data_IF_479848222409
#
_entry.id   IF_479848222409
#
_cell.length_a   1.000
_cell.length_b   1.000
_cell.length_c   1.000
_cell.angle_alpha   90.00
_cell.angle_beta   90.00
_cell.angle_gamma   90.00
#
_symmetry.space_group_name_H-M   'P 1'
#
loop_
_entity.id
_entity.type
_entity.pdbx_description
1 polymer ?
#
# COMPACT_ATOMS: atom_id res chain seq x y z
N UNK A 1 7.34 22.09 -7.54
CA UNK A 1 7.54 23.65 -7.85
C UNK A 1 7.06 24.00 -9.52
N UNK A 2 6.38 25.18 -9.49
CA UNK A 2 6.21 25.84 -10.86
C UNK A 2 7.53 25.80 -11.24
N UNK A 3 7.86 25.44 -12.80
CA UNK A 3 8.79 25.96 -13.84
C UNK A 3 9.09 27.15 -14.01
N UNK A 4 10.39 27.89 -13.65
CA UNK A 4 10.52 29.42 -13.68
C UNK A 4 9.99 29.54 -15.89
N UNK A 5 9.74 30.86 -15.70
CA UNK A 5 9.00 30.83 -16.85
C UNK A 5 10.16 31.07 -18.38
N UNK A 6 11.75 30.46 -17.64
CA UNK A 6 12.32 30.56 -18.65
C UNK A 6 12.57 29.13 -19.07
N UNK A 7 12.26 28.39 -18.26
CA UNK A 7 12.76 26.81 -18.55
C UNK A 7 11.40 26.03 -19.19
N UNK A 8 10.02 26.58 -19.40
CA UNK A 8 8.88 26.30 -19.63
C UNK A 8 9.12 26.74 -21.43
N UNK A 9 9.86 27.65 -22.10
CA UNK A 9 9.89 28.58 -23.15
C UNK A 9 11.03 27.88 -23.18
N UNK A 10 12.18 27.24 -22.91
CA UNK A 10 13.07 26.82 -23.43
C UNK A 10 13.06 25.10 -24.00
N UNK A 11 11.89 24.89 -23.58
CA UNK A 11 11.76 23.03 -23.47
C UNK A 11 11.00 23.28 -24.47
N UNK A 12 10.05 24.02 -24.26
CA UNK A 12 8.96 24.14 -25.77
C UNK A 12 10.37 24.54 -27.01
N UNK A 13 10.90 25.21 -27.06
CA UNK A 13 11.88 25.82 -28.13
C UNK A 13 12.25 24.51 -28.64
N UNK A 14 12.98 23.86 -28.10
CA UNK A 14 13.62 22.31 -28.43
C UNK A 14 13.31 21.53 -29.00
N UNK A 15 11.55 21.50 -28.41
CA UNK A 15 10.45 20.52 -28.88
C UNK A 15 10.21 21.01 -30.26
N UNK A 16 9.94 22.10 -30.75
CA UNK A 16 9.25 22.66 -31.79
C UNK A 16 10.30 22.32 -32.88
N UNK A 17 11.56 22.95 -32.42
CA UNK A 17 12.67 22.71 -33.48
C UNK A 17 12.65 21.34 -34.11
N UNK A 18 12.53 20.47 -33.27
CA UNK A 18 12.72 18.67 -33.41
C UNK A 18 11.31 18.20 -34.04
N UNK A 19 10.18 18.94 -33.76
CA UNK A 19 9.33 18.74 -34.40
C UNK A 19 8.05 19.84 -35.00
N UNK A 20 8.22 20.24 -36.14
CA UNK A 20 8.10 21.86 -36.65
C UNK A 20 6.73 21.59 -37.22
N UNK A 21 5.80 20.73 -37.55
CA UNK A 21 4.40 20.24 -38.64
C UNK A 21 3.77 19.46 -36.98
N UNK A 22 4.37 19.03 -36.25
CA UNK A 22 3.43 18.46 -35.16
C UNK A 22 2.75 18.93 -34.12
N UNK A 23 1.40 18.76 -34.45
CA UNK A 23 0.72 19.46 -32.95
C UNK A 23 0.53 21.02 -33.47
N UNK A 24 0.51 21.80 -34.55
CA UNK A 24 0.37 23.56 -34.55
C UNK A 24 0.23 24.25 -33.45
N UNK A 25 -0.71 23.86 -33.24
CA UNK A 25 -2.02 24.89 -31.40
C UNK A 25 -0.88 24.32 -30.35
N UNK A 26 -0.30 23.63 -30.38
CA UNK A 26 0.54 23.26 -28.91
C UNK A 26 1.14 24.40 -28.38
N UNK A 27 1.26 25.14 -26.91
CA UNK A 27 1.60 25.77 -26.13
C UNK A 27 2.72 25.44 -25.54
N UNK A 28 3.10 26.33 -25.12
CA UNK A 28 4.93 25.58 -24.01
C UNK A 28 4.20 25.62 -22.79
N UNK A 29 2.68 25.99 -22.47
CA UNK A 29 2.23 25.68 -20.95
C UNK A 29 1.35 24.31 -21.22
N UNK A 30 0.74 24.26 -22.27
CA UNK A 30 0.37 22.50 -22.65
C UNK A 30 1.05 21.46 -22.67
N UNK A 31 2.38 21.80 -23.46
CA UNK A 31 3.72 21.09 -23.46
C UNK A 31 3.93 20.36 -22.00
N UNK A 32 3.49 21.55 -21.24
CA UNK A 32 4.73 21.32 -19.64
C UNK A 32 3.48 20.44 -18.96
N UNK A 33 2.12 20.88 -19.13
CA UNK A 33 1.04 20.54 -18.43
C UNK A 33 0.77 18.78 -18.15
N UNK A 34 0.97 18.43 -20.52
CA UNK A 34 1.03 16.89 -20.44
C UNK A 34 2.06 16.49 -20.16
N UNK A 35 3.47 16.84 -19.63
CA UNK A 35 4.85 16.32 -19.01
C UNK A 35 4.18 16.08 -17.64
N UNK A 36 3.92 17.30 -17.12
CA UNK A 36 3.57 17.28 -15.61
C UNK A 36 2.52 15.83 -14.80
N UNK A 37 1.41 15.75 -16.13
CA UNK A 37 0.60 14.47 -16.30
C UNK A 37 1.09 13.42 -16.60
N UNK A 38 2.23 13.20 -17.14
CA UNK A 38 2.44 11.74 -17.67
C UNK A 38 3.68 11.90 -15.90
N UNK A 39 4.41 12.21 -15.73
CA UNK A 39 5.08 12.25 -14.26
C UNK A 39 4.10 11.85 -13.00
N UNK A 40 3.29 12.53 -12.52
CA UNK A 40 2.23 12.63 -11.76
C UNK A 40 1.53 11.14 -11.52
N UNK A 41 1.22 10.84 -13.23
CA UNK A 41 0.35 9.94 -13.49
C UNK A 41 1.11 8.57 -13.13
N UNK A 42 2.30 8.43 -12.63
CA UNK A 42 3.04 7.55 -13.30
C UNK A 42 3.15 6.48 -14.63
N UNK A 43 2.55 7.64 -15.86
CA UNK A 43 2.19 6.50 -17.27
C UNK A 43 3.85 6.36 -17.69
N UNK A 44 5.04 6.35 -17.36
CA UNK A 44 6.19 5.59 -17.39
C UNK A 44 6.22 4.77 -16.31
N UNK A 45 6.89 3.88 -16.37
CA UNK A 45 7.65 3.22 -15.15
C UNK A 45 9.08 3.40 -15.26
N UNK A 46 9.84 3.62 -14.29
CA UNK A 46 11.40 4.25 -14.12
C UNK A 46 12.27 3.48 -14.85
N UNK A 47 12.16 1.89 -15.37
CA UNK A 47 12.46 1.28 -16.09
C UNK A 47 12.57 2.03 -17.61
N UNK A 48 10.99 2.10 -18.27
CA UNK A 48 11.07 2.94 -19.47
C UNK A 48 11.77 4.48 -19.56
N UNK A 49 11.65 4.68 -17.91
CA UNK A 49 12.69 6.53 -18.47
C UNK A 49 14.10 5.71 -18.35
N UNK A 50 14.46 5.36 -17.78
CA UNK A 50 15.67 5.14 -17.96
C UNK A 50 16.42 4.36 -19.59
N UNK A 51 15.30 3.31 -19.69
CA UNK A 51 15.23 3.09 -21.72
C UNK A 51 15.64 4.34 -22.48
N UNK A 52 14.24 5.39 -22.41
CA UNK A 52 14.52 6.57 -22.78
C UNK A 52 15.62 7.72 -22.47
N UNK A 53 16.38 7.56 -20.99
CA UNK A 53 17.25 8.35 -21.46
C UNK A 53 18.63 7.66 -21.98
N UNK A 54 18.52 6.63 -21.88
CA UNK A 54 19.88 5.37 -22.63
C UNK A 54 19.50 5.92 -24.20
N UNK A 55 18.52 6.09 -24.70
CA UNK A 55 18.23 6.16 -25.83
C UNK A 55 18.76 7.44 -26.19
N UNK A 56 18.55 8.28 -25.81
CA UNK A 56 18.65 9.84 -25.75
C UNK A 56 20.26 10.17 -25.94
N UNK A 57 21.04 9.57 -24.83
CA UNK A 57 22.36 9.70 -24.80
C UNK A 57 23.00 9.02 -25.93
N UNK A 58 22.71 8.26 -26.61
CA UNK A 58 23.10 7.31 -27.31
C UNK A 58 22.29 8.25 -28.65
N UNK A 59 21.44 8.87 -28.79
CA UNK A 59 21.01 9.58 -30.33
C UNK A 59 21.64 10.92 -29.95
N UNK A 60 22.26 11.27 -29.12
CA UNK A 60 23.18 12.20 -28.71
C UNK A 60 25.00 12.05 -29.40
N UNK A 61 25.13 11.14 -28.52
CA UNK A 61 26.89 10.58 -28.81
C UNK A 61 26.85 10.54 -30.66
N UNK A 62 26.14 9.85 -31.23
CA UNK A 62 25.98 9.70 -32.69
C UNK A 62 25.69 11.06 -33.54
N UNK A 63 24.83 11.77 -33.21
CA UNK A 63 24.97 13.14 -33.75
C UNK A 63 25.89 13.63 -33.48
N UNK A 64 26.90 14.17 -32.60
CA UNK A 64 28.06 14.31 -31.82
C UNK A 64 29.15 14.14 -33.20
N UNK A 65 29.06 12.72 -33.26
CA UNK A 65 29.71 12.39 -33.90
C UNK A 65 30.00 12.15 -35.88
N UNK A 66 29.13 12.79 -36.23
CA UNK A 66 28.48 12.99 -37.43
C UNK A 66 29.16 14.77 -37.56
N UNK A 67 29.38 15.83 -36.96
CA UNK A 67 29.70 16.51 -37.16
C UNK A 67 31.30 17.02 -37.22
N UNK A 68 32.19 16.35 -36.60
CA UNK A 68 33.78 16.44 -37.08
C UNK A 68 34.22 15.66 -37.74
N UNK A 69 34.40 15.94 -38.83
CA UNK A 69 35.44 15.50 -40.01
C UNK A 69 36.28 16.33 -40.30
N UNK A 70 37.98 16.30 -39.37
CA UNK A 70 39.00 16.99 -39.60
C UNK A 70 40.24 16.26 -38.55
N UNK A 71 40.49 15.16 -38.78
CA UNK A 71 42.00 15.18 -38.38
C UNK A 71 42.49 15.66 -37.50
N UNK A 72 42.81 15.28 -36.40
CA UNK A 72 43.79 14.47 -35.95
C UNK A 72 44.49 13.20 -35.10
N UNK A 73 45.02 12.02 -35.39
CA UNK A 73 46.03 10.87 -34.96
C UNK A 73 46.81 11.07 -33.47
N UNK A 74 45.82 10.72 -32.41
CA UNK A 74 47.01 10.65 -31.49
C UNK A 74 46.67 8.94 -30.40
N UNK A 75 47.19 7.73 -30.66
CA UNK A 75 47.25 6.90 -29.98
C UNK A 75 48.16 7.47 -28.39
N UNK A 76 47.25 6.45 -27.45
CA UNK A 76 47.79 5.93 -26.16
C UNK A 76 46.97 5.13 -25.63
N UNK A 77 47.29 3.82 -25.57
CA UNK A 77 47.72 2.75 -24.86
C UNK A 77 46.58 2.57 -23.15
N UNK A 78 45.81 1.90 -22.30
CA UNK A 78 46.50 1.08 -21.79
C UNK A 78 45.62 0.72 -21.08
N UNK A 79 45.52 -1.15 -20.80
CA UNK A 79 44.58 -1.72 -19.85
C UNK A 79 44.22 -1.42 -18.49
N UNK A 80 43.49 -2.11 -17.89
CA UNK A 80 43.18 -2.87 -16.73
C UNK A 80 41.96 -2.64 -15.83
N UNK A 81 41.30 -3.55 -15.64
CA UNK A 81 40.51 -4.11 -14.48
C UNK A 81 38.91 -3.78 -14.25
N UNK A 82 38.55 -4.72 -13.81
CA UNK A 82 37.47 -5.06 -12.87
C UNK A 82 36.19 -5.19 -13.25
N UNK A 83 34.85 -5.71 -13.19
CA UNK A 83 34.03 -6.81 -12.97
C UNK A 83 33.72 -5.28 -11.90
N UNK A 84 31.91 -4.99 -12.57
CA UNK A 84 31.35 -4.31 -11.15
C UNK A 84 29.93 -4.64 -11.46
N UNK A 85 29.91 -5.60 -10.42
CA UNK A 85 28.43 -6.17 -9.50
C UNK A 85 27.73 -4.59 -9.80
N UNK A 86 26.32 -4.79 -9.62
CA UNK A 86 25.10 -3.84 -9.21
C UNK A 86 24.85 -2.60 -9.54
N UNK A 87 24.23 -1.98 -10.01
CA UNK A 87 23.83 -0.60 -9.73
C UNK A 87 22.74 -0.79 -9.39
N UNK A 88 22.83 -0.54 -7.73
CA UNK A 88 21.73 0.01 -6.85
C UNK A 88 21.52 1.06 -7.44
N UNK A 89 19.93 1.16 -7.39
CA UNK A 89 19.24 2.72 -7.80
C UNK A 89 19.74 3.55 -7.02
N UNK A 90 19.73 4.91 -7.44
CA UNK A 90 20.35 6.30 -6.92
C UNK A 90 19.56 6.26 -5.48
N UNK A 91 20.67 6.29 -4.69
CA UNK A 91 20.50 6.39 -3.25
C UNK A 91 20.23 8.05 -2.79
N UNK A 92 19.48 8.99 -2.90
CA UNK A 92 19.05 10.02 -2.13
C UNK A 92 18.57 9.47 -0.91
N UNK A 93 18.66 9.71 -0.03
CA UNK A 93 18.15 9.76 1.26
C UNK A 93 18.98 10.65 2.17
N UNK A 94 19.00 11.58 2.63
CA UNK A 94 19.32 12.70 3.45
C UNK A 94 18.33 11.45 4.57
N UNK A 95 18.70 10.42 5.37
CA UNK A 95 18.42 9.46 6.47
C UNK A 95 19.60 8.73 6.99
N UNK A 96 19.33 9.67 8.31
CA UNK A 96 20.72 9.38 8.99
C UNK A 96 20.37 7.34 9.34
N UNK A 97 21.85 7.53 9.33
CA UNK A 97 21.58 5.71 9.52
C UNK A 97 21.85 5.03 10.97
N UNK A 98 21.71 6.27 11.76
CA UNK A 98 21.20 5.64 13.25
C UNK A 98 20.05 5.06 13.29
N UNK A 99 18.62 6.24 12.30
CA UNK A 99 17.38 5.78 12.10
C UNK A 99 17.15 4.44 11.42
N UNK A 100 17.60 4.47 10.31
CA UNK A 100 17.77 2.84 9.69
C UNK A 100 18.08 1.83 10.95
N UNK A 101 19.37 1.55 11.16
CA UNK A 101 19.74 0.82 12.23
C UNK A 101 18.45 0.50 13.37
N UNK A 102 17.91 1.38 14.08
CA UNK A 102 17.10 1.11 14.80
C UNK A 102 15.94 0.81 14.60
N UNK A 103 15.68 1.25 13.42
CA UNK A 103 14.21 0.46 12.41
C UNK A 103 14.47 -0.52 12.41
N UNK A 104 15.58 -1.56 11.61
CA UNK A 104 16.06 -2.44 11.89
C UNK A 104 16.09 -3.70 13.15
N UNK A 105 16.49 -3.12 14.35
CA UNK A 105 15.80 -3.53 15.94
C UNK A 105 14.82 -3.75 15.61
N UNK A 106 14.25 -2.76 15.47
CA UNK A 106 12.29 -2.99 15.96
C UNK A 106 11.70 -4.33 14.72
N UNK A 107 12.44 -4.09 13.58
CA UNK A 107 11.95 -5.10 12.98
C UNK A 107 12.50 -6.59 13.22
N UNK A 108 13.85 -6.72 13.71
CA UNK A 108 14.18 -8.24 14.38
C UNK A 108 13.49 -8.36 15.68
N UNK A 109 12.96 -7.23 16.29
CA UNK A 109 12.17 -7.68 17.51
C UNK A 109 10.78 -7.94 17.10
N UNK A 110 10.01 -7.11 15.98
CA UNK A 110 8.60 -7.85 15.91
C UNK A 110 8.65 -9.50 15.27
N UNK A 111 9.53 -9.53 14.56
CA UNK A 111 9.92 -10.86 14.07
C UNK A 111 10.43 -12.09 14.96
N UNK A 112 10.69 -11.74 16.07
CA UNK A 112 10.89 -12.48 17.12
C UNK A 112 9.38 -12.90 18.03
N UNK A 113 8.73 -11.67 17.58
CA UNK A 113 7.36 -11.58 18.14
C UNK A 113 6.15 -13.04 17.67
N UNK A 114 6.21 -12.86 16.30
CA UNK A 114 5.30 -13.24 15.38
C UNK A 114 6.10 -14.53 14.46
N UNK A 115 7.50 -15.13 14.79
CA UNK A 115 7.59 -15.95 14.31
C UNK A 115 6.68 -17.13 14.37
N UNK A 116 6.52 -18.00 15.52
CA UNK A 116 5.69 -18.90 15.75
C UNK A 116 3.93 -18.57 16.07
N UNK A 117 3.88 -17.76 14.98
CA UNK A 117 2.66 -17.78 14.98
C UNK A 117 1.89 -17.69 13.90
N UNK A 118 0.67 -18.47 13.71
CA UNK A 118 0.13 -18.64 12.71
C UNK A 118 -0.26 -17.28 11.90
N UNK A 119 -0.14 -17.17 10.30
CA UNK A 119 -0.65 -15.76 9.82
C UNK A 119 -2.28 -15.67 10.32
N UNK A 120 -3.23 -16.40 10.70
CA UNK A 120 -4.61 -16.32 10.59
C UNK A 120 -4.98 -15.87 12.45
N UNK A 121 -3.77 -16.00 12.99
CA UNK A 121 -4.00 -15.62 14.26
C UNK A 121 -3.33 -13.72 14.83
N UNK A 122 -2.65 -13.70 13.66
CA UNK A 122 -1.53 -12.37 13.61
C UNK A 122 -2.88 -10.96 13.60
N UNK A 123 -2.68 -10.26 14.24
CA UNK A 123 -3.55 -8.94 14.10
C UNK A 123 -3.60 -8.24 12.97
N UNK A 124 -4.90 -8.25 12.72
CA UNK A 124 -4.72 -7.11 10.76
C UNK A 124 -4.36 -6.14 10.93
N UNK A 125 -3.71 -5.47 10.30
CA UNK A 125 -2.71 -4.31 9.60
C UNK A 125 -3.81 -3.16 9.40
N UNK A 126 -3.80 -1.88 9.85
CA UNK A 126 -5.00 -0.92 9.72
C UNK A 126 -4.24 -0.51 8.28
N UNK A 127 -5.39 -0.16 7.95
CA UNK A 127 -5.20 1.06 6.18
C UNK A 127 -4.70 2.25 6.43
N UNK A 128 -2.99 2.50 6.17
CA UNK A 128 -2.37 3.35 6.21
C UNK A 128 -2.38 4.45 4.88
N UNK A 129 -3.15 5.74 5.11
CA UNK A 129 -3.19 6.60 4.23
C UNK A 129 -1.94 6.72 3.65
N UNK A 130 -1.70 6.66 2.26
CA UNK A 130 -0.10 7.22 1.88
C UNK A 130 0.27 8.56 1.76
N UNK A 131 0.41 9.27 2.58
CA UNK A 131 1.34 10.46 2.68
C UNK A 131 2.31 10.64 2.85
N UNK A 132 3.23 12.07 3.08
CA UNK A 132 4.82 12.12 2.64
C UNK A 132 5.76 11.52 3.73
N UNK A 133 4.80 11.45 5.05
CA UNK A 133 5.48 10.45 6.25
C UNK A 133 5.22 8.70 6.13
N UNK A 134 4.55 8.71 6.09
CA UNK A 134 4.23 7.10 5.68
C UNK A 134 4.95 6.88 4.49
N UNK A 135 4.94 7.63 3.59
CA UNK A 135 6.26 7.48 2.54
C UNK A 135 7.38 7.27 2.67
N UNK A 136 8.23 7.99 3.75
CA UNK A 136 9.40 8.52 3.76
C UNK A 136 9.73 6.85 4.80
N UNK A 137 8.83 6.87 5.75
CA UNK A 137 8.86 5.40 6.79
C UNK A 137 9.14 4.70 6.03
N UNK A 138 8.45 4.65 4.99
CA UNK A 138 8.43 2.78 4.13
C UNK A 138 9.72 2.80 3.25
N UNK A 139 10.13 4.30 2.84
CA UNK A 139 11.66 4.29 2.48
C UNK A 139 12.45 3.91 3.37
N UNK A 140 12.74 4.53 4.89
CA UNK A 140 13.34 4.08 5.64
C UNK A 140 13.62 2.76 6.08
N UNK A 141 11.89 1.81 6.06
CA UNK A 141 11.74 0.43 5.95
C UNK A 141 12.40 -0.20 5.41
N UNK A 142 12.39 -0.45 3.82
CA UNK A 142 13.01 -1.11 2.86
C UNK A 142 13.87 -0.90 2.78
N UNK A 143 15.11 -0.15 3.09
CA UNK A 143 16.37 -0.13 3.89
C UNK A 143 16.47 -0.58 4.90
N UNK A 144 16.19 -0.71 5.92
CA UNK A 144 16.38 -1.57 6.97
C UNK A 144 15.92 -3.30 6.45
N UNK A 145 15.12 -3.17 5.55
CA UNK A 145 14.82 -4.83 5.36
C UNK A 145 15.88 -5.26 4.29
N UNK A 146 16.89 -5.00 3.68
CA UNK A 146 17.82 -4.78 2.85
C UNK A 146 18.84 -5.36 3.81
N UNK A 147 18.80 -5.06 5.09
CA UNK A 147 19.80 -5.36 6.05
C UNK A 147 19.52 -6.82 6.73
N UNK A 148 18.42 -6.78 6.83
CA UNK A 148 18.01 -8.38 7.40
C UNK A 148 18.14 -9.02 6.14
N UNK A 149 17.70 -8.73 4.97
CA UNK A 149 17.72 -10.21 4.02
C UNK A 149 18.99 -10.50 3.73
N UNK A 150 19.89 -9.65 3.67
CA UNK A 150 21.24 -10.03 3.57
C UNK A 150 22.15 -10.99 4.34
N UNK A 151 21.26 -11.13 6.30
CA UNK A 151 21.49 -12.33 6.54
C UNK A 151 21.19 -13.62 6.79
N UNK A 152 20.15 -14.27 5.76
CA UNK A 152 19.41 -15.06 5.82
C UNK A 152 19.14 -15.55 4.21
N UNK A 153 19.18 -16.83 3.61
CA UNK A 153 18.53 -17.17 2.46
C UNK A 153 16.73 -16.90 2.42
N UNK A 154 16.37 -16.71 1.16
CA UNK A 154 15.32 -16.01 1.33
C UNK A 154 14.37 -17.62 1.07
N UNK A 155 13.51 -17.62 2.47
CA UNK A 155 12.38 -18.29 2.00
C UNK A 155 10.85 -17.95 2.04
N UNK A 156 10.37 -18.27 1.23
CA UNK A 156 8.51 -17.83 1.34
C UNK A 156 8.22 -17.37 2.42
N UNK A 157 7.95 -18.49 3.09
CA UNK A 157 7.77 -18.19 4.62
C UNK A 157 8.13 -17.03 5.60
N UNK A 158 10.02 -16.75 5.26
CA UNK A 158 10.51 -15.62 5.59
C UNK A 158 10.37 -14.53 5.36
N UNK A 159 9.95 -14.73 3.88
CA UNK A 159 9.42 -13.27 3.66
C UNK A 159 8.12 -12.78 3.51
N UNK A 160 6.68 -13.98 3.64
CA UNK A 160 5.58 -13.41 4.32
C UNK A 160 5.78 -12.85 5.64
N UNK A 161 6.81 -13.37 6.75
CA UNK A 161 7.12 -12.88 7.86
C UNK A 161 7.65 -11.68 7.96
N UNK A 162 8.42 -11.45 6.65
CA UNK A 162 9.13 -9.92 7.00
C UNK A 162 8.55 -9.24 7.03
N UNK A 163 7.72 -8.98 5.44
CA UNK A 163 6.57 -8.59 4.81
C UNK A 163 5.31 -7.91 6.13
N UNK A 164 5.19 -8.86 6.56
CA UNK A 164 4.33 -8.35 7.92
C UNK A 164 4.35 -7.70 9.18
N UNK A 165 6.04 -8.25 9.11
CA UNK A 165 6.43 -7.28 10.65
C UNK A 165 7.00 -6.33 9.94
N UNK A 166 7.53 -5.89 9.08
CA UNK A 166 7.79 -4.25 8.52
C UNK A 166 6.44 -3.61 8.55
N UNK A 167 5.18 -4.11 8.00
CA UNK A 167 4.28 -3.52 7.95
C UNK A 167 3.56 -2.76 9.21
N UNK A 168 3.68 -4.05 10.20
CA UNK A 168 3.50 -4.06 11.87
C UNK A 168 4.10 -2.79 12.45
N UNK A 169 5.43 -2.93 12.65
CA UNK A 169 6.69 -1.72 12.76
C UNK A 169 6.08 -0.22 12.09
N UNK A 170 5.93 -0.22 10.93
CA UNK A 170 5.95 0.85 10.46
C UNK A 170 3.98 1.44 10.95
N UNK A 171 3.21 0.43 11.05
CA UNK A 171 2.17 0.47 11.72
C UNK A 171 2.20 1.34 13.01
N UNK A 172 3.30 1.01 14.24
CA UNK A 172 3.79 1.10 15.59
C UNK A 172 3.76 2.72 15.54
N UNK A 173 4.79 2.73 14.83
CA UNK A 173 5.64 4.21 14.22
C UNK A 173 4.58 5.17 13.98
N UNK A 174 3.85 4.63 13.19
CA UNK A 174 2.48 6.04 12.45
C UNK A 174 1.67 5.93 14.12
N UNK A 175 1.23 5.48 14.82
CA UNK A 175 0.24 5.30 16.23
C UNK A 175 -1.16 4.80 15.89
N UNK A 176 -0.44 3.96 14.96
CA UNK A 176 -1.70 3.02 14.53
C UNK A 176 -1.53 1.30 14.75
N UNK A 177 -1.74 1.50 16.17
CA UNK A 177 -1.27 -0.38 16.73
C UNK A 177 -2.60 -1.06 15.84
N UNK A 178 -2.14 -1.74 15.41
CA UNK A 178 -3.12 -3.68 15.30
C UNK A 178 -3.64 -3.88 16.42
N UNK A 179 -5.00 -3.47 16.26
CA UNK A 179 -6.14 -4.09 17.14
C UNK A 179 -5.91 -5.71 16.73
N UNK A 180 -6.39 -6.50 18.00
CA UNK A 180 -6.73 -7.87 17.97
C UNK A 180 -7.95 -7.71 17.14
N UNK A 181 -8.56 -9.12 15.77
CA UNK A 181 -9.20 -8.66 15.03
C UNK A 181 -10.71 -8.94 16.18
N UNK A 182 -11.42 -7.71 15.80
CA UNK A 182 -12.63 -8.36 16.89
C UNK A 182 -13.62 -8.98 16.23
N UNK A 183 -13.70 -9.89 17.48
CA UNK A 183 -14.50 -11.27 17.37
C UNK A 183 -15.45 -10.55 16.90
N UNK A 184 -16.24 -10.73 15.66
CA UNK A 184 -17.08 -10.48 15.48
C UNK A 184 -18.42 -11.21 16.30
N UNK A 185 -19.01 -10.13 17.55
CA UNK A 185 -20.16 -10.21 17.94
C UNK A 185 -20.99 -10.74 17.37
N UNK A 186 -21.03 -12.21 17.10
CA UNK A 186 -22.59 -13.31 16.46
C UNK A 186 -23.65 -12.56 16.82
N UNK A 187 -24.11 -11.31 16.54
CA UNK A 187 -25.00 -10.58 17.30
C UNK A 187 -26.28 -11.00 16.25
N UNK A 188 -25.69 -12.01 14.79
CA UNK A 188 -26.84 -12.57 14.17
C UNK A 188 -26.96 -14.12 14.54
N UNK A 189 -27.37 -14.45 15.92
CA UNK A 189 -27.52 -15.78 16.25
C UNK A 189 -28.19 -16.53 15.17
N UNK A 190 -29.42 -15.86 15.00
CA UNK A 190 -30.51 -16.35 14.55
C UNK A 190 -30.88 -15.97 13.04
N UNK A 191 -31.03 -16.71 11.98
CA UNK A 191 -31.92 -15.75 11.05
C UNK A 191 -33.41 -15.14 10.65
N UNK A 192 -33.48 -14.30 10.59
CA UNK A 192 -35.47 -13.16 10.98
C UNK A 192 -36.36 -14.14 10.42
N UNK A 193 -36.34 -15.35 9.86
CA UNK A 193 -37.31 -16.33 9.98
C UNK A 193 -37.47 -16.90 11.20
N UNK A 194 -36.09 -17.05 11.64
CA UNK A 194 -36.66 -17.93 13.28
C UNK A 194 -37.04 -17.06 14.20
N UNK A 195 -36.85 -15.97 13.74
CA UNK A 195 -36.99 -15.20 15.14
C UNK A 195 -38.74 -15.39 14.92
N UNK A 196 -39.19 -14.85 13.94
CA UNK A 196 -40.52 -14.91 13.57
C UNK A 196 -41.23 -15.69 14.03
N UNK A 197 -41.19 -17.11 13.81
CA UNK A 197 -41.44 -18.39 14.23
C UNK A 197 -41.34 -18.24 15.87
N UNK A 198 -40.23 -17.76 16.74
CA UNK A 198 -40.64 -17.57 17.63
C UNK A 198 -41.30 -17.15 18.38
N UNK A 199 -41.77 -15.27 17.90
CA UNK A 199 -42.25 -14.89 18.19
C UNK A 199 -43.59 -15.01 18.05
N UNK A 200 -44.21 -15.82 17.31
CA UNK A 200 -45.25 -16.35 16.81
C UNK A 200 -45.82 -17.38 17.81
N UNK A 201 -44.68 -18.47 18.10
CA UNK A 201 -44.98 -19.22 18.83
C UNK A 201 -45.10 -18.46 20.76
N UNK A 202 -44.39 -17.67 20.69
CA UNK A 202 -44.74 -17.14 22.33
C UNK A 202 -46.30 -15.98 22.34
N UNK A 203 -46.76 -15.62 21.39
CA UNK A 203 -48.15 -15.05 21.02
C UNK A 203 -49.07 -16.33 21.60
N UNK A 204 -48.75 -17.42 20.58
CA UNK A 204 -49.79 -18.47 20.98
C UNK A 204 -49.93 -18.69 22.34
N UNK A 205 -48.44 -19.25 22.92
CA UNK A 205 -48.22 -19.77 23.93
C UNK A 205 -49.36 -18.48 25.41
N UNK A 206 -48.85 -17.32 25.22
CA UNK A 206 -49.34 -16.36 26.09
C UNK A 206 -51.35 -16.11 25.68
N UNK A 207 -52.02 -16.63 24.71
CA UNK A 207 -52.88 -16.52 24.54
C UNK A 207 -53.97 -17.99 25.13
N UNK A 208 -52.96 -19.01 24.87
CA UNK A 208 -53.42 -20.22 25.55
C UNK A 208 -53.61 -20.39 26.55
N UNK A 209 -52.47 -19.40 27.57
CA UNK A 209 -52.16 -19.23 29.01
C UNK A 209 -53.27 -18.53 29.69
N UNK A 210 -53.85 -17.29 28.84
CA UNK A 210 -54.76 -16.39 29.08
C UNK A 210 -56.35 -17.28 29.31
N UNK A 211 -56.83 -17.89 28.26
CA UNK A 211 -57.82 -19.08 27.82
C UNK A 211 -58.19 -19.94 29.32
N UNK A 212 -56.24 -20.53 29.13
CA UNK A 212 -56.67 -21.55 30.41
C UNK A 212 -57.06 -20.92 31.98
N UNK A 213 -56.50 -19.59 31.89
CA UNK A 213 -56.59 -19.12 33.33
C UNK A 213 -57.92 -18.50 33.52
N UNK A 214 -58.48 -18.46 32.63
CA UNK A 214 -60.49 -18.11 32.28
C UNK A 214 -60.98 -19.13 32.45
N UNK A 215 -60.68 -20.23 31.70
CA UNK A 215 -61.59 -21.43 31.88
C UNK A 215 -61.33 -21.62 33.52
N UNK A 216 -60.28 -22.23 34.36
CA UNK A 216 -60.12 -22.48 35.49
C UNK A 216 -61.16 -21.36 36.23
N UNK A 217 -61.06 -20.13 35.60
CA UNK A 217 -61.77 -19.24 36.81
C UNK A 217 -63.39 -19.50 37.01
N UNK A 218 -63.70 -20.06 35.37
CA UNK A 218 -65.39 -20.37 35.49
C UNK A 218 -65.04 -21.60 35.95
N UNK A 219 -64.43 -22.93 36.15
CA UNK A 219 -64.73 -23.89 36.91
C UNK A 219 -64.85 -23.64 38.05
N UNK A 220 -64.15 -22.76 38.75
CA UNK A 220 -64.31 -22.08 40.39
C UNK A 220 -65.53 -21.61 40.73
N UNK A 221 -65.83 -20.11 40.22
CA UNK A 221 -67.01 -19.90 39.49
C UNK A 221 -68.01 -20.73 40.16
N UNK A 222 -68.37 -21.78 39.10
CA UNK A 222 -69.54 -23.08 38.84
C UNK A 222 -68.99 -23.69 40.10
N UNK A 223 -68.08 -24.02 40.99
CA UNK A 223 -67.90 -25.59 42.08
C UNK A 223 -68.24 -24.20 43.26
N UNK A 224 -67.86 -22.84 43.29
CA UNK A 224 -68.23 -21.80 44.16
C UNK A 224 -69.91 -22.01 44.51
N UNK A 225 -70.56 -21.79 43.54
CA UNK A 225 -72.40 -21.77 43.50
C UNK A 225 -72.52 -23.00 43.63
N UNK A 226 -71.83 -24.09 43.44
CA UNK A 226 -72.52 -25.45 43.82
C UNK A 226 -72.56 -25.67 45.19
N UNK A 227 -71.92 -25.07 45.78
CA UNK A 227 -71.83 -25.21 47.62
C UNK A 227 -72.65 -24.42 48.66
N UNK A 228 -73.26 -23.56 48.09
CA UNK A 228 -74.28 -22.86 48.92
C UNK A 228 -75.58 -23.59 48.92
N UNK A 229 -76.21 -24.23 50.25
CA UNK A 229 -76.87 -25.32 50.73
C UNK A 229 -78.43 -24.11 50.30
#
# INVERSE_FOLDING_TARGET
AAPSQGVTKDTYRIWRGRNPNQRPNLTDNALMDQRRFIEKQNKLTGIEIDEIKQRVESELNVQNSQTDTEVDDVAVEEANNAIKETKVDEVDPSENPSVIEDLAKEIRRARAEWENTSITERPPLPKITVNRKPELLSKQANQAIQLEIARETPDLNNINLLQYVTAYVISEKLGKTPKPPKRRSNTQLQPKWKTRIENQIKGMRADLSILSDMAQKILSAIHSHAEIP
#
